data_IF_478551542378
#
_entry.id   IF_478551542378
#
_cell.length_a   1.000
_cell.length_b   1.000
_cell.length_c   1.000
_cell.angle_alpha   90.00
_cell.angle_beta   90.00
_cell.angle_gamma   90.00
#
_symmetry.space_group_name_H-M   'P 1'
#
loop_
_entity.id
_entity.type
_entity.pdbx_description
1 polymer ?
#
# COMPACT_ATOMS: atom_id res chain seq x y z
N UNK A 1 -22.48 -12.74 -2.35
CA UNK A 1 -21.17 -11.87 -1.88
C UNK A 1 -19.97 -12.67 -1.67
N UNK A 2 -19.24 -12.93 -2.31
CA UNK A 2 -17.60 -13.69 -2.02
C UNK A 2 -16.94 -12.72 -1.37
N UNK A 3 -15.89 -13.41 -0.91
CA UNK A 3 -14.52 -12.58 -0.13
C UNK A 3 -13.30 -13.11 -0.87
N UNK A 4 -12.34 -12.87 -1.56
CA UNK A 4 -11.18 -13.12 -2.15
C UNK A 4 -10.25 -12.30 -0.43
N UNK A 5 -9.59 -12.75 0.36
CA UNK A 5 -9.05 -12.29 1.14
C UNK A 5 -7.55 -12.44 0.98
N UNK A 6 -6.39 -11.51 1.27
CA UNK A 6 -4.87 -11.21 1.23
C UNK A 6 -4.41 -10.27 2.19
N UNK A 7 -3.52 -10.25 2.82
CA UNK A 7 -2.38 -9.55 3.70
C UNK A 7 -1.36 -9.64 3.54
N UNK A 8 -0.68 -8.26 3.64
CA UNK A 8 1.28 -8.60 4.04
C UNK A 8 1.76 -8.57 2.43
N UNK A 9 0.75 -7.56 1.90
CA UNK A 9 1.22 -8.07 -0.30
C UNK A 9 2.20 -7.55 -0.69
N UNK A 10 2.79 -6.09 0.45
CA UNK A 10 4.01 -5.59 0.33
C UNK A 10 5.06 -5.23 -1.52
N UNK A 11 4.15 -4.73 -2.30
CA UNK A 11 4.92 -4.48 -3.52
C UNK A 11 4.98 -5.61 -4.44
N UNK A 12 4.89 -7.18 -3.80
CA UNK A 12 4.91 -8.16 -4.52
C UNK A 12 4.31 -8.62 -5.48
N UNK A 13 3.67 -7.55 -6.28
CA UNK A 13 2.61 -7.63 -7.58
C UNK A 13 2.01 -8.90 -8.19
N UNK A 14 3.63 -9.62 -8.44
CA UNK A 14 3.28 -10.83 -9.25
C UNK A 14 2.68 -12.00 -9.06
N UNK A 15 3.45 -12.05 -7.54
CA UNK A 15 3.03 -13.01 -6.62
C UNK A 15 1.84 -13.07 -6.50
N UNK A 16 1.27 -11.47 -5.97
CA UNK A 16 -0.35 -11.12 -5.68
C UNK A 16 -0.96 -11.90 -7.08
N UNK A 17 -0.24 -11.33 -7.91
CA UNK A 17 -1.40 -11.79 -8.93
C UNK A 17 -1.38 -13.71 -9.69
N UNK A 18 -0.55 -13.81 -9.54
CA UNK A 18 -0.42 -15.78 -9.42
C UNK A 18 -1.30 -16.50 -7.98
N UNK A 19 -1.36 -15.96 -6.86
CA UNK A 19 -1.95 -16.10 -5.37
C UNK A 19 -3.29 -16.12 -5.74
N UNK A 20 -3.65 -14.74 -6.54
CA UNK A 20 -5.92 -14.34 -6.52
C UNK A 20 -5.68 -15.11 -8.14
N UNK A 21 -4.69 -16.00 -8.99
CA UNK A 21 -5.56 -16.45 -10.39
C UNK A 21 -5.21 -18.14 -9.76
N UNK A 22 -4.51 -18.35 -8.90
CA UNK A 22 -4.30 -19.57 -8.57
C UNK A 22 -5.95 -19.98 -7.66
N UNK A 23 -6.36 -18.87 -6.90
CA UNK A 23 -7.95 -18.95 -6.38
C UNK A 23 -9.08 -18.57 -6.93
N UNK A 24 -8.89 -18.29 -8.35
CA UNK A 24 -9.93 -17.92 -9.60
C UNK A 24 -10.27 -16.98 -9.29
N UNK A 25 -9.73 -15.81 -8.29
CA UNK A 25 -10.37 -14.74 -8.32
C UNK A 25 -10.99 -13.73 -9.67
N UNK A 26 -9.82 -13.90 -10.78
CA UNK A 26 -10.41 -12.99 -12.35
C UNK A 26 -11.41 -13.99 -12.89
N UNK A 27 -11.30 -15.17 -12.53
CA UNK A 27 -12.66 -16.38 -13.35
C UNK A 27 -13.88 -16.26 -13.23
N UNK A 28 -13.76 -16.09 -12.00
CA UNK A 28 -15.02 -15.67 -10.75
C UNK A 28 -16.33 -14.83 -11.81
N UNK A 29 -17.22 -15.46 -11.79
CA UNK A 29 -18.67 -14.36 -12.31
C UNK A 29 -19.73 -14.54 -11.49
N UNK A 30 -19.25 -14.47 -10.34
CA UNK A 30 -20.35 -14.12 -9.50
C UNK A 30 -19.90 -13.06 -8.95
N UNK A 31 -20.88 -12.21 -8.00
CA UNK A 31 -20.30 -10.76 -7.53
C UNK A 31 -19.22 -11.31 -5.92
N UNK A 32 -18.33 -10.51 -6.49
CA UNK A 32 -16.85 -10.89 -5.37
C UNK A 32 -16.47 -9.73 -5.24
N UNK A 33 -15.50 -9.42 -4.09
CA UNK A 33 -14.77 -8.24 -3.92
C UNK A 33 -13.43 -9.10 -3.39
N UNK A 34 -12.20 -8.26 -3.42
CA UNK A 34 -10.88 -8.72 -2.81
C UNK A 34 -11.02 -7.57 -1.45
N UNK A 35 -10.54 -8.55 -0.04
CA UNK A 35 -10.44 -7.53 0.87
C UNK A 35 -9.06 -7.41 0.95
N UNK A 36 -7.99 -6.22 0.92
CA UNK A 36 -6.63 -6.38 1.39
C UNK A 36 -6.20 -5.80 2.44
N UNK A 37 -5.82 -6.81 3.60
CA UNK A 37 -6.13 -6.82 4.93
C UNK A 37 -4.21 -5.78 5.48
N UNK A 38 -4.26 -4.89 4.89
CA UNK A 38 -3.26 -3.83 5.01
C UNK A 38 -1.20 -4.05 4.41
N UNK A 39 -0.83 -3.54 4.19
CA UNK A 39 0.35 -3.56 4.21
C UNK A 39 0.64 -3.82 2.38
N UNK A 40 0.03 -2.93 2.20
CA UNK A 40 0.18 -2.42 0.12
C UNK A 40 1.67 -2.78 -0.35
N UNK A 41 2.51 -1.90 0.35
CA UNK A 41 3.17 -1.18 -0.15
C UNK A 41 4.73 -1.91 0.67
N UNK A 42 6.04 -1.11 0.58
CA UNK A 42 7.53 -1.76 0.99
C UNK A 42 7.54 -2.99 0.59
N UNK A 43 9.44 -3.17 1.29
CA UNK A 43 9.72 -4.54 0.63
C UNK A 43 9.85 -4.65 -0.55
N UNK A 44 8.89 -5.08 -1.51
CA UNK A 44 8.58 -5.72 -2.51
C UNK A 44 9.47 -4.36 -3.85
N UNK A 45 9.05 -5.01 -5.13
CA UNK A 45 9.97 -4.39 -6.33
C UNK A 45 9.11 -3.72 -7.11
N UNK A 46 7.37 -4.16 -6.93
CA UNK A 46 6.52 -3.60 -7.88
C UNK A 46 5.38 -3.05 -7.30
N UNK A 47 6.26 -1.78 -6.83
CA UNK A 47 5.17 -0.66 -5.92
C UNK A 47 4.00 -0.08 -7.23
N UNK A 48 5.07 0.05 -8.68
CA UNK A 48 3.61 1.07 -9.42
C UNK A 48 2.75 0.28 -9.99
N UNK A 49 3.46 -1.02 -10.43
CA UNK A 49 1.82 -1.80 -10.62
C UNK A 49 1.07 -2.49 -9.85
N UNK A 50 1.29 -2.53 -8.47
CA UNK A 50 0.39 -2.63 -7.42
C UNK A 50 -0.53 -1.82 -7.10
N UNK A 51 0.31 -0.38 -7.29
CA UNK A 51 -0.94 0.85 -7.32
C UNK A 51 -1.81 0.80 -8.31
N UNK A 52 -1.36 0.41 -9.31
CA UNK A 52 -2.32 0.64 -10.58
C UNK A 52 -3.16 -0.31 -10.43
N UNK A 53 -2.67 -1.54 -9.81
CA UNK A 53 -4.01 -2.55 -9.77
C UNK A 53 -4.60 -2.46 -8.53
N UNK A 54 -4.35 -1.91 -7.93
CA UNK A 54 -5.24 -1.29 -6.75
C UNK A 54 -6.24 -0.23 -6.96
N UNK A 55 -5.83 1.13 -7.74
CA UNK A 55 -6.31 1.94 -8.11
C UNK A 55 -7.43 1.48 -9.11
N UNK A 56 -7.32 0.27 -9.86
CA UNK A 56 -8.29 -0.12 -10.80
C UNK A 56 -9.60 -0.60 -10.18
N UNK A 57 -8.64 -1.57 -9.14
CA UNK A 57 -10.21 -2.26 -8.63
C UNK A 57 -11.03 -0.98 -7.77
N UNK A 58 -10.36 -0.41 -7.38
CA UNK A 58 -10.92 1.12 -6.31
C UNK A 58 -12.35 1.81 -7.35
N UNK A 59 -12.25 1.51 -8.56
CA UNK A 59 -12.66 2.73 -9.81
C UNK A 59 -13.85 1.62 -10.09
N UNK A 60 -13.59 0.05 -9.87
CA UNK A 60 -14.97 -0.31 -9.98
C UNK A 60 -15.55 -0.93 -8.54
N UNK A 61 -15.07 -0.53 -7.69
CA UNK A 61 -15.69 -0.80 -6.53
C UNK A 61 -15.54 -2.49 -5.86
N UNK A 62 -14.59 -2.77 -6.61
CA UNK A 62 -14.49 -4.21 -6.16
C UNK A 62 -12.94 -4.96 -5.24
N UNK A 63 -12.24 -3.52 -4.14
CA UNK A 63 -11.54 -3.91 -3.41
C UNK A 63 -12.38 -3.30 -1.95
N UNK A 64 -11.91 -3.70 -1.08
CA UNK A 64 -12.01 -2.66 -0.25
C UNK A 64 -10.34 -3.33 1.04
N UNK A 65 -9.97 -1.97 1.22
CA UNK A 65 -8.81 -1.65 1.73
C UNK A 65 -9.18 -1.59 3.43
N UNK A 66 -8.47 -2.40 4.42
CA UNK A 66 -7.97 -2.33 5.69
C UNK A 66 -6.42 -1.63 6.13
N UNK A 67 -6.27 -0.48 6.63
CA UNK A 67 -5.17 0.00 6.63
C UNK A 67 -4.46 -0.81 7.31
N UNK A 68 -2.94 -1.25 7.39
CA UNK A 68 -1.82 -1.38 8.22
C UNK A 68 -0.92 -0.24 8.55
N UNK A 69 0.29 -1.16 9.18
CA UNK A 69 1.34 -0.26 9.97
C UNK A 69 2.07 0.08 9.18
N UNK A 70 2.55 -0.16 7.84
CA UNK A 70 2.90 0.49 6.25
C UNK A 70 2.54 1.61 6.18
N UNK A 71 1.00 1.60 6.06
CA UNK A 71 0.50 2.63 6.16
C UNK A 71 0.94 4.06 6.65
N UNK A 72 1.09 3.64 8.05
CA UNK A 72 1.20 4.74 8.86
C UNK A 72 2.61 5.08 8.63
N UNK A 73 3.20 4.07 8.56
CA UNK A 73 5.52 4.25 7.87
C UNK A 73 5.03 5.55 6.99
N UNK A 74 4.44 5.70 5.49
CA UNK A 74 4.64 6.02 5.03
C UNK A 74 3.90 8.03 5.05
N UNK A 75 2.98 7.74 5.85
CA UNK A 75 2.54 9.04 6.42
C UNK A 75 3.34 10.11 7.29
N UNK A 76 4.06 8.93 8.55
CA UNK A 76 5.11 9.38 9.15
C UNK A 76 6.26 9.84 8.27
N UNK A 77 7.01 9.53 7.62
CA UNK A 77 7.87 10.04 6.72
C UNK A 77 7.21 11.02 6.09
N UNK A 78 6.01 11.36 5.71
CA UNK A 78 5.70 12.86 5.22
C UNK A 78 5.68 13.55 5.70
N UNK A 79 5.45 13.72 7.62
CA UNK A 79 5.52 14.59 8.15
C UNK A 79 6.36 15.12 9.01
N UNK A 80 7.63 13.80 9.34
CA UNK A 80 9.01 14.34 9.51
C UNK A 80 9.77 14.29 8.60
N UNK A 81 9.43 14.41 7.31
CA UNK A 81 10.18 14.50 6.15
C UNK A 81 11.81 15.27 6.60
N UNK A 82 11.73 16.61 6.80
CA UNK A 82 12.43 17.42 7.40
C UNK A 82 13.83 16.75 7.96
N UNK A 83 13.10 16.20 8.99
CA UNK A 83 14.14 15.46 10.00
C UNK A 83 14.78 14.51 9.77
N UNK A 84 14.10 13.56 9.34
CA UNK A 84 14.77 12.53 8.98
C UNK A 84 15.69 12.61 7.67
N UNK A 85 15.39 13.26 6.81
CA UNK A 85 16.38 13.59 5.60
C UNK A 85 17.83 14.44 5.96
N UNK A 86 17.19 15.27 7.44
CA UNK A 86 18.33 15.77 7.62
C UNK A 86 19.07 15.20 8.43
N UNK A 87 19.32 13.70 9.24
CA UNK A 87 20.05 12.94 10.10
C UNK A 87 19.91 11.77 9.15
N UNK A 88 19.88 12.01 7.88
CA UNK A 88 20.26 11.03 7.16
C UNK A 88 19.29 9.77 7.24
N UNK A 89 18.44 9.44 5.67
CA UNK A 89 17.14 8.69 5.86
C UNK A 89 17.64 7.03 5.87
N UNK A 90 18.55 6.90 5.25
CA UNK A 90 19.21 5.65 5.40
C UNK A 90 19.62 4.75 7.06
N UNK A 91 19.77 5.67 8.06
CA UNK A 91 19.53 5.61 9.40
C UNK A 91 18.47 4.94 9.71
N UNK A 92 17.22 5.21 9.18
CA UNK A 92 15.93 5.41 10.23
C UNK A 92 15.11 4.10 9.13
N UNK A 93 14.26 3.85 10.92
CA UNK A 93 13.18 2.82 10.50
C UNK A 93 12.69 2.55 9.07
N UNK A 94 12.62 3.90 8.30
CA UNK A 94 11.71 3.59 6.97
C UNK A 94 12.58 2.99 6.02
N UNK A 95 14.02 2.95 5.64
CA UNK A 95 14.86 2.47 5.03
C UNK A 95 14.84 1.08 5.42
N UNK A 96 14.89 0.38 6.89
CA UNK A 96 15.02 -1.19 6.73
C UNK A 96 13.99 -1.62 6.74
N UNK A 97 12.55 -1.14 6.76
CA UNK A 97 11.12 -1.64 6.40
C UNK A 97 10.93 -1.29 5.06
N UNK A 98 11.25 -1.05 4.14
CA UNK A 98 11.08 -0.77 2.79
C UNK A 98 10.49 0.94 2.17
N UNK A 99 10.02 1.61 2.96
CA UNK A 99 9.33 3.04 2.75
C UNK A 99 9.92 3.35 1.82
N UNK A 100 11.20 3.81 1.97
CA UNK A 100 12.01 4.62 1.19
C UNK A 100 11.84 4.06 -0.12
N UNK A 101 12.01 2.70 -0.49
CA UNK A 101 12.08 2.23 -1.32
C UNK A 101 10.96 2.10 -2.40
N UNK A 102 9.38 2.35 -1.54
CA UNK A 102 8.25 2.60 -2.13
C UNK A 102 8.41 3.98 -2.24
N UNK A 103 9.10 5.15 -1.71
CA UNK A 103 9.04 6.30 -2.73
C UNK A 103 9.86 6.41 -3.32
N UNK A 104 11.14 6.44 -3.65
CA UNK A 104 12.00 6.34 -4.95
C UNK A 104 11.13 5.59 -6.33
N UNK A 105 10.05 3.95 -5.90
CA UNK A 105 9.36 4.05 -6.84
C UNK A 105 8.22 3.98 -7.22
N UNK A 106 7.55 4.83 -6.98
CA UNK A 106 6.71 5.90 -7.13
C UNK A 106 6.70 7.21 -7.67
N UNK A 107 7.91 7.87 -7.14
CA UNK A 107 7.98 9.07 -7.45
C UNK A 107 9.02 9.37 -8.77
N UNK A 108 9.69 8.51 -9.01
CA UNK A 108 10.77 8.46 -9.58
C UNK A 108 12.01 9.09 -9.48
N UNK A 109 12.03 9.59 -8.24
CA UNK A 109 13.09 10.43 -7.11
C UNK A 109 14.27 9.55 -6.94
N UNK A 110 15.56 10.16 -7.06
CA UNK A 110 16.65 9.56 -6.33
C UNK A 110 16.70 10.15 -4.85
N UNK A 111 16.90 9.80 -3.52
CA UNK A 111 16.72 10.14 -2.18
C UNK A 111 18.26 10.74 -1.56
N UNK A 112 18.95 10.30 -2.68
CA UNK A 112 20.45 10.68 -2.25
C UNK A 112 20.93 12.24 -3.25
N UNK A 113 20.29 12.39 -3.99
CA UNK A 113 20.35 13.52 -4.93
C UNK A 113 19.68 14.40 -5.03
N UNK A 114 17.89 14.17 -4.77
CA UNK A 114 16.82 15.10 -4.80
C UNK A 114 16.61 15.75 -3.57
N UNK A 115 16.40 17.13 -4.24
CA UNK A 115 15.61 17.87 -2.84
C UNK A 115 14.46 17.25 -2.46
N UNK A 116 14.57 17.13 -0.85
CA UNK A 116 13.56 16.12 -0.28
C UNK A 116 12.15 16.74 -0.27
N UNK A 117 12.11 18.16 -0.67
CA UNK A 117 10.89 18.68 -0.52
C UNK A 117 10.02 18.52 -2.24
N UNK A 118 10.82 17.98 -3.20
CA UNK A 118 10.47 17.63 -4.34
C UNK A 118 9.98 16.37 -4.23
N UNK A 119 10.69 15.85 -3.50
CA UNK A 119 10.56 14.37 -3.08
C UNK A 119 9.14 14.02 -2.69
N UNK A 120 8.42 14.60 -1.51
CA UNK A 120 7.64 14.55 -0.56
C UNK A 120 6.31 15.47 -1.47
N UNK A 121 6.53 16.04 -2.27
CA UNK A 121 5.85 16.87 -3.19
C UNK A 121 5.13 15.58 -4.34
N UNK A 122 5.85 15.45 -4.96
CA UNK A 122 6.15 14.12 -5.63
C UNK A 122 5.04 13.37 -5.30
N UNK A 123 5.31 12.20 -4.33
CA UNK A 123 4.66 11.69 -3.54
C UNK A 123 3.80 11.94 -2.75
N UNK A 124 2.84 12.80 -2.47
CA UNK A 124 2.06 13.48 -2.21
C UNK A 124 0.90 14.19 -3.18
N UNK A 125 1.41 13.70 -4.46
CA UNK A 125 0.62 13.90 -5.89
C UNK A 125 0.65 12.50 -6.08
N UNK A 126 1.05 11.17 -6.01
CA UNK A 126 0.71 9.38 -6.11
C UNK A 126 -0.96 9.37 -5.93
N UNK A 127 -0.97 8.01 -6.59
CA UNK A 127 -2.26 7.84 -6.61
C UNK A 127 -2.53 7.34 -5.12
N UNK A 128 -1.02 6.80 -4.36
CA UNK A 128 -1.23 5.73 -2.99
C UNK A 128 -1.74 6.71 -2.01
N UNK A 129 -1.27 8.17 -2.48
CA UNK A 129 -1.67 8.80 -0.98
C UNK A 129 -2.90 9.66 -1.52
N UNK A 130 -3.31 10.24 -2.59
CA UNK A 130 -4.48 10.72 -3.06
C UNK A 130 -5.69 9.97 -2.96
N UNK A 131 -5.74 8.63 -3.36
CA UNK A 131 -6.91 7.67 -3.61
C UNK A 131 -6.87 6.72 -2.93
N UNK A 132 -5.63 6.05 -2.47
CA UNK A 132 -5.86 4.78 -2.08
C UNK A 132 -5.44 4.85 -0.19
N UNK A 133 -4.76 5.08 0.48
CA UNK A 133 -5.20 5.80 1.69
C UNK A 133 -6.20 6.19 1.93
N UNK A 134 -6.52 7.46 1.54
CA UNK A 134 -8.13 8.00 1.62
C UNK A 134 -9.39 6.99 1.89
N UNK A 135 -9.07 6.02 1.20
CA UNK A 135 -10.13 4.82 1.19
C UNK A 135 -10.18 3.36 1.88
N UNK A 136 -8.81 3.17 2.99
CA UNK A 136 -8.28 2.54 3.84
C UNK A 136 -9.62 2.69 4.88
N UNK A 137 -9.83 1.46 5.37
CA UNK A 137 -10.54 1.25 7.05
C UNK A 137 -9.65 1.19 7.69
N UNK A 138 -10.02 1.35 8.91
CA UNK A 138 -9.34 0.55 10.53
C UNK A 138 -9.71 -0.75 10.15
N UNK A 139 -11.02 -1.11 10.05
CA UNK A 139 -11.40 -2.50 9.89
C UNK A 139 -12.83 -2.71 9.12
N UNK A 140 -12.75 -4.01 8.33
CA UNK A 140 -14.49 -3.83 7.57
C UNK A 140 -14.93 -5.21 8.24
N UNK A 141 -16.25 -5.26 8.31
CA UNK A 141 -17.11 -5.86 9.01
C UNK A 141 -17.99 -6.58 8.35
N UNK A 142 -18.17 -8.23 9.04
CA UNK A 142 -19.58 -8.79 8.09
C UNK A 142 -20.32 -9.44 8.84
N UNK A 143 -21.30 -9.70 8.72
CA UNK A 143 -22.53 -10.67 9.74
C UNK A 143 -21.38 -11.44 10.48
N UNK A 144 -20.56 -12.29 9.93
CA UNK A 144 -19.65 -13.40 10.60
C UNK A 144 -18.25 -13.05 10.73
N UNK A 145 -17.69 -12.17 10.04
CA UNK A 145 -16.19 -11.69 10.25
C UNK A 145 -15.36 -10.24 10.41
N UNK A 146 -14.72 -10.19 10.92
CA UNK A 146 -14.31 -8.64 10.91
C UNK A 146 -12.64 -8.88 10.25
N UNK A 147 -12.33 -8.23 9.67
CA UNK A 147 -11.05 -8.33 9.03
C UNK A 147 -10.40 -6.80 9.27
N UNK A 148 -8.87 -6.91 10.24
CA UNK A 148 -8.28 -5.70 10.38
C UNK A 148 -6.64 -6.67 9.96
N UNK A 149 -5.37 -5.31 9.88
CA UNK A 149 -4.27 -5.48 10.08
C UNK A 149 -4.16 -5.36 12.10
N UNK A 150 -3.29 -7.30 11.98
CA UNK A 150 -2.87 -6.97 13.31
C UNK A 150 -3.86 -7.16 14.70
N UNK A 151 -4.02 -5.97 15.54
CA UNK A 151 -4.75 -6.50 16.67
C UNK A 151 -5.65 -5.82 16.62
N UNK A 152 -7.28 -5.69 17.31
CA UNK A 152 -8.30 -4.83 17.51
C UNK A 152 -7.87 -4.99 18.73
N UNK A 153 -8.05 -3.89 19.37
CA UNK A 153 -7.89 -3.42 21.03
C UNK A 153 -9.20 -3.70 22.13
#
# INVERSE_FOLDING_TARGET
>A
MRYYVISDVHSFYSETMQALSEKGFFEDKSPHKLIVCGDLFDRGSESVKMQNFICELLKNDDVILVRGNHEDLILDLIRDAKQLFGHGIEYTHHWSNGTVKTVTDLTGTDIFTDDYRDIINKLCATPYITEIIPKMLNYYETKKYVFVHGWIP
#
